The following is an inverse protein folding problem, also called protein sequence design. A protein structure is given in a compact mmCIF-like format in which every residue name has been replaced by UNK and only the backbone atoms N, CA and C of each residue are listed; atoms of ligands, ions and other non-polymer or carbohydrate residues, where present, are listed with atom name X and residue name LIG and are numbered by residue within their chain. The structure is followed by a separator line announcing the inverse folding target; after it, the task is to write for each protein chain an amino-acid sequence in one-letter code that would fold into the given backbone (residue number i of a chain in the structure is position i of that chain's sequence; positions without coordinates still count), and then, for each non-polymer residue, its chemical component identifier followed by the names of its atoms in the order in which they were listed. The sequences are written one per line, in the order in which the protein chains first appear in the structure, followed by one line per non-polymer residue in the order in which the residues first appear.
data_IF_900297350624
#
_entry.id   IF_900297350624
#
_cell.length_a   1.000
_cell.length_b   1.000
_cell.length_c   1.000
_cell.angle_alpha   90.00
_cell.angle_beta   90.00
_cell.angle_gamma   90.00
#
_symmetry.space_group_name_H-M   'P 1'
#
loop_
_entity.id
_entity.type
_entity.pdbx_description
1 polymer ?
#
# COMPACT_ATOMS: atom_id res chain seq x y z
N UNK A 1 -80.81 4.33 28.91
CA UNK A 1 -81.13 3.27 29.17
C UNK A 1 -81.82 2.75 27.80
N UNK A 2 -81.52 1.84 27.20
CA UNK A 2 -82.39 1.44 25.58
C UNK A 2 -83.21 2.02 24.99
N UNK A 3 -83.24 1.97 23.51
CA UNK A 3 -84.71 2.08 22.39
C UNK A 3 -83.43 1.88 21.36
N UNK A 4 -84.21 0.95 20.42
CA UNK A 4 -83.72 0.75 19.16
C UNK A 4 -84.58 1.35 17.42
N UNK A 5 -83.80 1.43 16.79
CA UNK A 5 -84.57 -0.03 15.64
C UNK A 5 -83.24 0.30 14.80
N UNK A 6 -83.06 -0.63 13.47
CA UNK A 6 -82.39 -0.28 12.45
C UNK A 6 -82.62 -0.06 10.83
N UNK A 7 -81.79 0.09 10.41
CA UNK A 7 -81.94 0.30 8.79
C UNK A 7 -80.72 -0.17 7.78
N UNK A 8 -81.15 -0.54 6.96
CA UNK A 8 -79.88 -1.12 6.13
C UNK A 8 -80.51 -1.42 3.96
N UNK A 9 -80.24 -1.66 3.57
CA UNK A 9 -78.81 -1.16 2.62
C UNK A 9 -78.63 -0.60 1.62
N UNK A 10 -77.72 0.04 1.17
CA UNK A 10 -77.89 0.38 -0.24
C UNK A 10 -76.47 -0.29 -1.26
N UNK A 11 -76.73 -0.69 -2.10
CA UNK A 11 -75.70 -1.63 -2.87
C UNK A 11 -74.97 -0.45 -4.12
N UNK A 12 -74.10 -1.20 -4.73
CA UNK A 12 -73.63 -1.29 -5.99
C UNK A 12 -72.38 -0.15 -6.25
N UNK A 13 -71.37 -0.38 -7.05
CA UNK A 13 -70.79 -1.64 -7.30
C UNK A 13 -69.04 -1.73 -7.60
N UNK A 14 -68.60 -3.05 -7.61
CA UNK A 14 -67.30 -3.66 -7.42
C UNK A 14 -67.02 -2.72 -8.93
N UNK A 15 -66.13 -2.12 -9.14
CA UNK A 15 -65.15 -1.76 -10.18
C UNK A 15 -64.02 -2.75 -10.27
N UNK A 16 -63.79 -3.99 -11.53
CA UNK A 16 -63.16 -4.41 -11.60
C UNK A 16 -61.83 -4.19 -12.36
N UNK A 17 -60.75 -4.49 -11.98
CA UNK A 17 -59.28 -4.04 -12.45
C UNK A 17 -58.73 -5.15 -12.86
N UNK A 18 -58.99 -5.04 -14.24
CA UNK A 18 -57.96 -6.46 -15.30
C UNK A 18 -56.47 -5.56 -14.79
N UNK A 19 -55.86 -6.80 -14.52
CA UNK A 19 -53.80 -6.50 -14.98
C UNK A 19 -53.89 -6.37 -16.46
N UNK A 20 -52.84 -5.81 -16.60
CA UNK A 20 -52.54 -5.81 -18.31
C UNK A 20 -51.21 -6.56 -18.07
N UNK A 21 -50.48 -7.46 -18.98
CA UNK A 21 -49.36 -8.19 -18.93
C UNK A 21 -48.22 -7.18 -19.30
N UNK A 22 -47.19 -7.55 -19.05
CA UNK A 22 -46.07 -6.21 -18.83
C UNK A 22 -45.29 -6.36 -20.05
N UNK A 23 -45.13 -5.25 -20.46
CA UNK A 23 -44.15 -4.91 -22.07
C UNK A 23 -43.16 -5.21 -22.00
N UNK A 24 -42.57 -6.52 -23.13
CA UNK A 24 -41.53 -7.16 -23.29
C UNK A 24 -40.18 -5.81 -23.47
N UNK A 25 -39.37 -5.84 -22.64
CA UNK A 25 -38.23 -5.45 -22.80
C UNK A 25 -37.29 -5.47 -23.77
N UNK A 26 -37.07 -4.66 -25.04
CA UNK A 26 -36.33 -4.84 -26.20
C UNK A 26 -34.88 -4.65 -25.70
N UNK A 27 -33.71 -5.88 -25.67
CA UNK A 27 -32.73 -5.66 -25.77
C UNK A 27 -31.65 -4.50 -27.11
N UNK A 28 -31.04 -3.89 -25.77
CA UNK A 28 -30.13 -2.73 -26.40
C UNK A 28 -28.71 -3.24 -26.37
N UNK A 29 -28.24 -3.84 -27.95
CA UNK A 29 -27.16 -3.99 -28.69
C UNK A 29 -27.63 -3.37 -29.98
N UNK A 30 -26.68 -2.20 -30.17
CA UNK A 30 -26.60 -1.71 -31.09
C UNK A 30 -24.49 -1.37 -31.70
N UNK A 31 -24.80 -2.22 -32.81
CA UNK A 31 -23.05 -2.16 -33.38
C UNK A 31 -23.78 -1.65 -34.60
N UNK A 32 -22.90 -0.71 -35.05
CA UNK A 32 -22.30 0.13 -36.21
C UNK A 32 -21.49 -1.11 -36.96
N UNK A 33 -22.30 -1.35 -38.16
CA UNK A 33 -21.75 -2.16 -38.86
C UNK A 33 -21.19 -1.20 -40.37
N UNK A 34 -20.15 -1.12 -40.65
CA UNK A 34 -19.10 -0.56 -41.76
C UNK A 34 -18.41 -1.32 -42.47
N UNK A 35 -18.84 -2.03 -43.82
CA UNK A 35 -17.87 -2.78 -44.76
C UNK A 35 -16.84 -1.77 -45.13
N UNK A 36 -15.91 -2.78 -44.98
CA UNK A 36 -14.93 -2.68 -45.98
C UNK A 36 -14.87 -1.67 -47.45
N UNK A 37 -13.27 -1.31 -47.37
CA UNK A 37 -13.04 -0.89 -48.74
C UNK A 37 -10.94 -1.23 -48.69
N UNK A 38 -10.32 -2.05 -49.00
CA UNK A 38 -8.83 -2.29 -49.13
C UNK A 38 -8.66 -1.01 -50.57
N UNK A 39 -7.05 -0.61 -50.65
CA UNK A 39 -6.37 -1.42 -51.16
C UNK A 39 -5.29 -2.05 -50.82
N UNK A 40 -4.13 -3.00 -50.91
CA UNK A 40 -2.99 -2.97 -50.64
C UNK A 40 -1.83 -2.78 -51.26
N UNK A 41 -0.75 -2.26 -50.76
CA UNK A 41 0.88 -2.40 -50.96
C UNK A 41 1.52 -2.48 -49.97
N UNK A 42 2.26 -3.02 -49.92
CA UNK A 42 3.56 -2.93 -48.89
C UNK A 42 5.22 -2.52 -48.90
N UNK A 43 6.07 -2.27 -48.43
CA UNK A 43 6.41 -2.44 -46.79
C UNK A 43 7.40 -1.74 -46.54
N UNK A 44 7.60 -1.15 -45.51
CA UNK A 44 8.76 -0.42 -44.73
C UNK A 44 9.45 -0.62 -43.17
N UNK A 45 10.62 -1.39 -42.93
CA UNK A 45 10.49 -1.68 -41.83
C UNK A 45 11.75 -0.46 -41.65
N UNK A 46 11.80 0.23 -40.49
CA UNK A 46 12.95 1.16 -39.81
C UNK A 46 12.93 0.68 -38.37
N UNK A 47 14.32 -0.19 -38.11
CA UNK A 47 15.07 -0.48 -37.00
C UNK A 47 15.85 1.38 -36.74
N UNK A 48 15.99 1.71 -35.15
CA UNK A 48 16.67 2.36 -34.91
C UNK A 48 18.23 1.56 -34.43
N UNK A 49 19.43 2.05 -34.76
CA UNK A 49 20.74 1.72 -33.97
C UNK A 49 21.02 2.68 -33.52
N UNK A 50 21.69 2.12 -32.33
CA UNK A 50 22.70 2.85 -31.33
C UNK A 50 23.91 3.29 -32.45
N UNK A 51 24.51 4.44 -31.95
CA UNK A 51 26.10 4.83 -32.83
C UNK A 51 27.07 3.85 -31.81
N UNK A 52 28.18 3.58 -32.24
CA UNK A 52 29.40 2.93 -31.50
C UNK A 52 30.14 3.43 -32.53
N UNK A 53 31.81 3.87 -31.67
CA UNK A 53 32.55 4.57 -32.21
C UNK A 53 34.10 3.69 -32.27
N UNK A 54 34.63 3.34 -33.35
CA UNK A 54 35.24 2.17 -34.06
C UNK A 54 36.75 2.24 -33.30
N UNK A 55 37.57 1.26 -33.37
CA UNK A 55 38.46 0.88 -32.79
C UNK A 55 39.87 1.03 -33.71
N UNK A 56 41.02 1.26 -33.32
CA UNK A 56 41.79 1.80 -34.32
C UNK A 56 42.80 0.49 -33.96
N UNK A 57 43.52 -0.47 -34.93
CA UNK A 57 44.14 -1.33 -34.75
C UNK A 57 45.70 -0.99 -34.89
N UNK A 58 46.83 -1.19 -34.24
CA UNK A 58 47.89 -1.67 -34.09
C UNK A 58 48.84 -1.55 -33.36
N UNK A 59 49.91 -2.54 -32.74
CA UNK A 59 50.36 -3.93 -33.59
C UNK A 59 51.66 -3.62 -33.40
N UNK A 60 52.34 -4.40 -32.60
CA UNK A 60 53.61 -4.48 -32.21
C UNK A 60 54.34 -5.85 -31.24
N UNK A 61 54.61 -6.42 -31.01
CA UNK A 61 55.47 -7.56 -30.16
C UNK A 61 56.85 -6.70 -29.98
N UNK A 62 57.43 -7.09 -28.98
CA UNK A 62 58.30 -7.81 -28.16
C UNK A 62 58.70 -7.97 -26.86
N UNK A 63 59.42 -8.96 -26.49
CA UNK A 63 60.35 -9.27 -24.96
C UNK A 63 61.13 -8.54 -24.66
N UNK A 64 61.34 -7.90 -23.19
CA UNK A 64 63.26 -8.27 -22.89
C UNK A 64 63.28 -7.81 -21.59
N UNK A 65 63.70 -8.82 -20.52
CA UNK A 65 64.23 -8.92 -18.98
C UNK A 65 64.23 -7.66 -18.25
N UNK A 66 64.57 -8.43 -16.88
CA UNK A 66 64.92 -7.47 -15.83
C UNK A 66 66.55 -6.73 -15.46
N UNK A 67 66.80 -6.12 -14.54
CA UNK A 67 67.59 -6.99 -13.18
C UNK A 67 67.04 -6.37 -12.19
N UNK A 68 67.27 -6.91 -10.78
CA UNK A 68 67.34 -6.86 -9.48
C UNK A 68 68.20 -5.66 -8.73
N UNK A 69 67.47 -5.17 -7.92
CA UNK A 69 68.11 -5.01 -6.80
C UNK A 69 67.62 -5.36 -5.71
N UNK A 70 68.10 -5.60 -4.61
CA UNK A 70 67.71 -6.64 -3.20
C UNK A 70 68.24 -5.48 -1.94
N UNK A 71 67.57 -5.45 -0.76
CA UNK A 71 67.47 -5.77 0.49
C UNK A 71 67.42 -4.33 1.29
N UNK A 72 66.88 -4.15 2.66
CA UNK A 72 66.70 -5.58 4.21
C UNK A 72 65.92 -4.87 4.57
N UNK A 73 65.74 -6.33 5.77
CA UNK A 73 65.06 -5.96 7.30
C UNK A 73 65.17 -5.00 8.26
N UNK A 74 64.54 -4.33 9.00
CA UNK A 74 64.20 -4.63 10.16
C UNK A 74 63.06 -4.28 11.35
N UNK A 75 62.79 -4.61 12.42
CA UNK A 75 61.96 -4.23 13.44
C UNK A 75 62.30 -4.53 14.20
N UNK A 76 61.65 -4.15 16.22
CA UNK A 76 61.23 -3.67 16.38
C UNK A 76 61.92 -2.71 17.01
N UNK A 77 62.16 -1.51 18.84
CA UNK A 77 61.08 -2.28 19.38
C UNK A 77 59.79 -1.37 20.03
N UNK A 78 59.52 -1.84 21.51
CA UNK A 78 58.41 -0.25 22.29
C UNK A 78 58.89 -0.11 23.38
N UNK A 79 58.55 0.75 24.07
CA UNK A 79 59.00 1.66 25.36
C UNK A 79 58.46 2.25 25.84
N UNK A 80 56.91 1.99 26.67
CA UNK A 80 56.66 2.91 28.12
C UNK A 80 56.28 4.66 28.19
N UNK A 81 55.06 5.35 28.50
CA UNK A 81 55.29 5.84 29.40
C UNK A 81 53.88 6.60 29.93
N UNK A 82 53.29 6.20 31.31
CA UNK A 82 52.47 7.86 31.94
C UNK A 82 51.48 8.37 31.21
N UNK A 83 50.45 8.15 32.23
CA UNK A 83 49.32 9.43 32.70
C UNK A 83 49.64 10.72 32.28
N UNK A 84 48.97 11.47 31.57
CA UNK A 84 48.54 13.36 32.18
C UNK A 84 47.13 13.19 32.02
N UNK A 85 46.06 13.44 33.21
CA UNK A 85 44.88 14.32 32.90
C UNK A 85 44.68 15.70 32.28
N UNK A 86 44.32 15.96 31.66
CA UNK A 86 43.81 17.42 31.38
C UNK A 86 42.34 17.42 30.55
N UNK A 87 41.37 18.39 31.49
CA UNK A 87 40.61 18.84 30.54
C UNK A 87 40.73 20.09 29.85
N UNK A 88 40.12 19.98 28.39
CA UNK A 88 39.89 20.94 27.41
C UNK A 88 38.58 21.12 26.62
N UNK A 89 37.84 21.59 27.60
CA UNK A 89 36.50 22.75 26.59
C UNK A 89 36.41 22.84 25.42
N UNK A 90 34.69 22.45 25.20
CA UNK A 90 33.80 23.04 23.56
C UNK A 90 34.74 22.46 22.53
N UNK A 91 34.79 21.98 21.47
CA UNK A 91 34.60 21.67 20.22
C UNK A 91 33.72 21.00 19.74
N UNK A 92 32.53 22.31 19.27
CA UNK A 92 31.23 21.36 18.97
C UNK A 92 31.13 21.07 17.19
N UNK A 93 30.38 20.01 17.66
CA UNK A 93 29.93 19.24 15.83
C UNK A 93 28.37 18.90 16.26
N UNK A 94 28.21 18.77 15.16
CA UNK A 94 26.34 18.91 15.01
C UNK A 94 25.94 18.17 15.67
N UNK A 95 25.08 17.59 16.45
CA UNK A 95 24.20 16.69 16.72
C UNK A 95 22.86 16.66 16.46
N UNK A 96 22.73 16.08 15.08
CA UNK A 96 21.35 15.64 14.73
C UNK A 96 21.12 14.33 13.91
N UNK A 97 20.40 13.25 14.13
CA UNK A 97 20.40 12.39 13.27
C UNK A 97 20.37 10.80 14.80
N UNK A 98 20.17 11.14 16.03
CA UNK A 98 20.38 10.27 16.73
C UNK A 98 19.10 9.20 16.56
N UNK A 99 19.16 8.17 15.97
CA UNK A 99 17.81 7.08 16.28
C UNK A 99 18.23 6.41 17.60
N UNK A 100 16.96 6.90 18.46
CA UNK A 100 16.30 6.49 19.55
C UNK A 100 16.25 4.76 19.37
N UNK A 101 17.05 3.57 20.06
CA UNK A 101 17.31 3.06 20.22
C UNK A 101 15.84 2.29 20.16
N UNK A 102 15.24 1.87 18.95
CA UNK A 102 13.62 1.17 18.97
C UNK A 102 13.54 -0.02 20.13
N UNK A 103 12.70 -0.26 21.01
CA UNK A 103 13.09 -1.78 21.69
C UNK A 103 12.68 -3.05 20.99
N UNK A 104 13.83 -3.65 20.31
CA UNK A 104 12.60 -4.55 19.26
C UNK A 104 11.68 -5.48 19.88
N UNK A 105 10.96 -5.76 18.55
CA UNK A 105 9.87 -6.48 19.37
C UNK A 105 10.41 -8.19 18.92
N UNK A 106 10.72 -8.80 20.43
CA UNK A 106 11.43 -10.30 19.85
C UNK A 106 11.36 -10.50 18.47
N UNK A 107 12.31 -11.01 17.82
CA UNK A 107 12.12 -12.09 16.69
C UNK A 107 11.64 -11.09 15.37
N UNK A 108 12.16 -9.60 15.47
CA UNK A 108 12.20 -8.46 14.30
C UNK A 108 13.27 -7.65 14.55
N UNK A 109 14.18 -7.36 13.43
CA UNK A 109 15.17 -7.01 13.30
C UNK A 109 14.70 -5.17 12.80
N UNK A 110 15.05 -4.13 13.00
CA UNK A 110 14.77 -3.16 12.60
C UNK A 110 15.86 -2.92 11.33
N UNK A 111 15.46 -2.00 10.36
CA UNK A 111 16.18 -1.83 9.36
C UNK A 111 16.25 -0.15 9.26
N UNK A 112 17.07 0.22 7.89
CA UNK A 112 17.39 1.54 7.52
C UNK A 112 16.12 2.28 7.46
N UNK A 113 15.66 2.85 8.27
CA UNK A 113 14.48 3.86 8.26
C UNK A 113 14.90 4.92 7.61
N UNK A 114 13.85 6.11 7.02
CA UNK A 114 13.74 7.44 6.05
C UNK A 114 13.25 8.61 7.11
N UNK A 115 13.73 9.53 7.01
CA UNK A 115 13.22 10.70 7.96
C UNK A 115 13.53 11.54 6.95
N UNK A 116 12.26 12.58 6.33
CA UNK A 116 12.38 13.33 5.67
C UNK A 116 11.40 14.75 5.84
N UNK A 117 10.56 14.27 6.97
CA UNK A 117 10.13 15.80 7.51
C UNK A 117 10.48 17.28 7.81
N UNK A 118 11.92 16.67 7.84
CA UNK A 118 12.81 17.92 7.97
C UNK A 118 13.55 18.46 7.05
N UNK A 119 13.61 17.96 5.86
CA UNK A 119 14.03 18.20 4.65
C UNK A 119 13.35 19.26 3.79
N UNK A 120 13.72 20.55 3.59
CA UNK A 120 12.47 21.26 2.71
C UNK A 120 12.95 20.80 0.62
N UNK A 121 14.07 20.16 0.53
CA UNK A 121 14.05 20.03 -0.65
C UNK A 121 13.42 18.28 -1.20
N UNK A 122 13.16 17.34 -0.04
CA UNK A 122 12.87 16.29 -0.65
C UNK A 122 10.98 16.64 -1.30
N UNK A 123 11.08 15.97 -2.32
CA UNK A 123 9.79 15.82 -3.09
C UNK A 123 8.12 15.22 -2.36
N UNK A 124 8.91 14.86 -1.21
CA UNK A 124 7.53 14.11 -0.66
C UNK A 124 8.11 14.49 1.06
N UNK A 125 7.45 14.45 2.16
CA UNK A 125 7.23 14.94 3.17
C UNK A 125 7.08 13.33 4.09
N UNK A 126 7.83 12.58 4.09
CA UNK A 126 7.73 11.00 4.56
C UNK A 126 8.66 10.66 5.69
N UNK A 127 8.09 9.81 6.38
CA UNK A 127 8.82 8.72 7.77
C UNK A 127 8.30 7.07 7.36
N UNK A 128 9.85 6.80 6.86
CA UNK A 128 9.81 5.26 6.84
C UNK A 128 10.38 4.68 7.64
N UNK A 129 9.82 3.53 8.10
CA UNK A 129 10.30 2.72 8.51
C UNK A 129 10.32 1.46 8.63
N UNK A 130 11.36 0.36 8.45
CA UNK A 130 11.18 -0.97 7.80
C UNK A 130 11.76 -2.23 9.08
N UNK A 131 11.56 -2.97 9.10
CA UNK A 131 11.76 -4.22 9.95
C UNK A 131 11.56 -5.66 9.55
N UNK A 132 12.15 -6.76 9.57
CA UNK A 132 12.14 -7.97 9.24
C UNK A 132 12.18 -9.17 10.28
N UNK A 133 11.50 -9.90 10.13
CA UNK A 133 11.44 -11.06 11.25
C UNK A 133 12.30 -12.17 10.85
N UNK A 134 12.85 -12.42 11.81
CA UNK A 134 14.52 -13.26 11.81
C UNK A 134 14.00 -14.66 11.23
N UNK A 135 15.37 -14.70 10.53
CA UNK A 135 15.53 -15.60 8.76
C UNK A 135 14.88 -15.49 8.20
N UNK A 136 14.11 -14.01 7.81
CA UNK A 136 13.47 -13.59 6.19
C UNK A 136 14.53 -13.09 5.36
N UNK A 137 14.81 -14.10 4.64
CA UNK A 137 15.44 -13.55 3.24
C UNK A 137 14.87 -13.30 1.60
N UNK A 138 14.63 -12.22 0.95
CA UNK A 138 14.07 -11.88 -0.17
C UNK A 138 15.04 -12.77 -1.22
N UNK A 139 13.80 -13.43 -2.10
CA UNK A 139 14.02 -14.34 -2.38
C UNK A 139 13.36 -13.19 -4.35
N UNK A 140 13.77 -14.02 -5.61
CA UNK A 140 13.20 -14.06 -6.49
C UNK A 140 11.88 -14.45 -6.57
N UNK A 141 11.04 -14.50 -5.67
CA UNK A 141 9.77 -15.61 -5.67
C UNK A 141 9.03 -14.52 -4.60
N UNK A 142 9.67 -13.21 -4.00
CA UNK A 142 8.91 -12.89 -3.00
C UNK A 142 7.82 -12.00 -3.14
N UNK A 143 6.82 -11.80 -3.32
CA UNK A 143 5.52 -11.40 -3.38
C UNK A 143 5.55 -9.97 -2.71
N UNK A 144 5.50 -8.57 -3.49
CA UNK A 144 5.48 -7.79 -2.55
C UNK A 144 3.34 -7.40 -2.67
N UNK A 145 2.98 -6.76 -1.37
CA UNK A 145 1.75 -6.44 -1.26
C UNK A 145 1.90 -4.92 -0.27
N UNK A 146 0.89 -4.21 -0.94
CA UNK A 146 0.90 -2.89 -0.55
C UNK A 146 -0.55 -2.30 0.16
N UNK A 147 -0.56 -2.25 1.65
CA UNK A 147 -2.29 -1.85 2.43
C UNK A 147 -2.51 -0.76 2.96
N UNK A 148 -2.87 0.05 1.53
CA UNK A 148 -3.20 1.43 2.48
C UNK A 148 -4.24 1.44 3.40
N UNK A 149 -3.46 1.49 4.75
CA UNK A 149 -4.06 1.64 5.97
C UNK A 149 -4.64 2.39 6.74
N UNK A 150 -5.66 3.49 6.13
CA UNK A 150 -6.70 4.31 6.48
C UNK A 150 -6.54 4.03 8.45
N UNK A 151 -6.58 5.44 9.04
CA UNK A 151 -6.63 4.93 10.70
C UNK A 151 -8.07 5.08 11.30
N UNK A 152 -9.14 4.57 9.83
CA UNK A 152 -10.59 4.20 10.53
C UNK A 152 -10.80 2.75 10.14
N UNK A 153 -11.87 2.33 10.85
CA UNK A 153 -12.71 0.87 11.40
C UNK A 153 -12.25 0.06 9.58
N UNK A 154 -12.23 0.77 8.60
CA UNK A 154 -11.96 0.30 7.44
C UNK A 154 -10.36 0.53 6.68
N UNK A 155 -9.74 0.99 7.14
CA UNK A 155 -8.51 1.23 6.81
C UNK A 155 -7.74 -0.06 7.72
N UNK A 156 -8.09 -0.06 9.04
CA UNK A 156 -7.57 -1.35 9.96
C UNK A 156 -8.01 -2.30 9.69
N UNK A 157 -9.25 -3.10 9.59
CA UNK A 157 -9.72 -4.18 9.04
C UNK A 157 -9.27 -4.70 7.78
N UNK A 158 -8.62 -3.91 7.13
CA UNK A 158 -7.98 -3.92 5.99
C UNK A 158 -6.60 -4.51 6.18
N UNK A 159 -5.82 -4.15 7.14
CA UNK A 159 -4.27 -4.62 7.22
C UNK A 159 -4.67 -5.77 8.16
N UNK A 160 -5.53 -5.60 9.36
CA UNK A 160 -5.83 -7.42 10.22
C UNK A 160 -5.91 -8.12 9.48
N UNK A 161 -7.18 -8.01 8.30
CA UNK A 161 -7.46 -9.08 7.39
C UNK A 161 -6.01 -9.72 6.33
N UNK A 162 -5.36 -8.73 5.84
CA UNK A 162 -4.00 -8.75 5.26
C UNK A 162 -3.40 -9.53 6.04
N UNK A 163 -3.07 -9.44 6.98
CA UNK A 163 -1.55 -10.29 8.29
C UNK A 163 -1.96 -11.32 8.36
N UNK A 164 -3.74 -11.77 8.96
CA UNK A 164 -4.41 -13.11 8.84
C UNK A 164 -4.67 -13.94 7.87
N UNK A 165 -5.33 -13.49 7.07
CA UNK A 165 -5.82 -14.20 5.47
C UNK A 165 -5.09 -14.49 4.33
N UNK A 166 -3.67 -12.99 4.03
CA UNK A 166 -3.29 -13.12 2.62
C UNK A 166 -1.69 -13.03 2.65
N UNK A 167 -0.95 -12.75 3.60
CA UNK A 167 0.37 -12.62 3.62
C UNK A 167 0.77 -13.96 4.22
N UNK A 168 1.60 -14.54 3.35
CA UNK A 168 2.40 -15.63 3.92
C UNK A 168 4.00 -15.61 4.17
N UNK A 169 4.42 -16.75 3.75
CA UNK A 169 6.51 -16.79 4.13
C UNK A 169 6.50 -16.48 2.91
N UNK A 170 7.87 -15.40 3.06
CA UNK A 170 8.69 -15.34 2.02
C UNK A 170 8.20 -13.68 1.64
N UNK A 171 7.07 -13.10 2.23
CA UNK A 171 6.11 -12.38 1.05
C UNK A 171 7.18 -10.70 1.60
N UNK A 172 7.17 -9.85 0.90
CA UNK A 172 7.49 -8.37 1.73
C UNK A 172 5.89 -7.61 2.27
N UNK A 173 5.31 -7.18 3.08
CA UNK A 173 4.33 -6.74 3.02
C UNK A 173 4.73 -4.51 3.27
N UNK A 174 4.39 -4.16 2.69
CA UNK A 174 4.45 -2.56 2.60
C UNK A 174 3.12 -1.94 3.35
N UNK A 175 3.24 -1.27 3.96
CA UNK A 175 1.98 -0.81 4.80
C UNK A 175 1.67 0.57 4.50
N UNK A 176 0.84 1.47 4.54
CA UNK A 176 1.05 2.87 3.95
C UNK A 176 -0.26 3.63 4.68
N UNK A 177 0.17 4.49 5.53
CA UNK A 177 -0.73 5.84 6.27
C UNK A 177 -0.62 6.79 5.82
N UNK A 178 -1.08 7.90 5.02
CA UNK A 178 -1.05 8.84 4.96
C UNK A 178 -1.64 10.34 5.90
N UNK A 179 -0.94 10.90 5.61
CA UNK A 179 -1.23 11.81 7.07
C UNK A 179 -1.61 13.20 6.05
N UNK A 180 -3.04 13.93 6.98
CA UNK A 180 -3.43 14.86 6.15
C UNK A 180 -2.17 16.53 6.76
N UNK A 181 -2.78 17.68 6.22
CA UNK A 181 -2.00 18.49 6.21
C UNK A 181 -2.33 19.07 7.41
N UNK A 182 -3.42 19.23 7.74
CA UNK A 182 -3.53 19.96 9.19
C UNK A 182 -2.97 18.59 10.12
N UNK A 183 -2.32 18.00 10.09
CA UNK A 183 -1.57 16.64 10.98
C UNK A 183 -0.42 16.76 10.73
N UNK A 184 0.23 17.77 9.27
CA UNK A 184 1.79 18.07 9.32
C UNK A 184 2.17 19.42 10.38
N UNK A 185 0.97 20.17 10.85
CA UNK A 185 1.25 21.34 11.88
C UNK A 185 1.85 21.04 12.97
N UNK A 186 1.15 19.58 13.50
CA UNK A 186 1.33 19.21 14.65
C UNK A 186 2.87 18.85 14.54
N UNK A 187 3.07 18.85 16.61
CA UNK A 187 4.72 17.99 16.22
C UNK A 187 5.60 16.82 15.51
N UNK A 188 5.86 16.71 14.71
CA UNK A 188 6.69 16.09 14.06
C UNK A 188 7.46 14.46 15.15
N UNK A 189 7.52 14.51 16.27
CA UNK A 189 7.65 13.72 17.09
C UNK A 189 6.54 12.64 17.65
N UNK A 190 5.74 13.61 17.46
CA UNK A 190 4.38 12.68 17.80
C UNK A 190 4.01 11.76 16.94
N UNK A 191 4.12 12.40 15.55
CA UNK A 191 4.00 11.49 14.37
C UNK A 191 4.78 10.01 14.04
N UNK A 192 6.40 10.89 14.53
CA UNK A 192 7.20 9.71 14.67
C UNK A 192 7.31 8.82 15.69
N UNK A 193 6.16 8.76 16.67
CA UNK A 193 5.88 7.88 17.77
C UNK A 193 5.24 6.96 17.52
N UNK A 194 3.75 7.67 16.60
CA UNK A 194 2.83 6.73 16.08
C UNK A 194 3.08 5.88 14.94
N UNK A 195 3.63 6.42 14.47
CA UNK A 195 4.29 5.48 13.27
C UNK A 195 5.34 3.97 14.15
N UNK A 196 6.19 4.21 14.70
CA UNK A 196 6.86 3.45 16.18
C UNK A 196 5.57 2.29 16.41
N UNK A 197 4.52 3.17 16.98
CA UNK A 197 3.51 2.09 17.87
C UNK A 197 2.89 1.02 16.65
N UNK A 198 2.63 1.89 15.33
CA UNK A 198 1.76 1.12 14.55
C UNK A 198 2.86 0.20 13.71
N UNK A 199 4.25 0.44 14.00
CA UNK A 199 5.23 -0.90 13.45
C UNK A 199 5.12 -1.73 14.35
N UNK A 200 4.85 -1.71 15.67
CA UNK A 200 5.22 -2.47 16.19
C UNK A 200 3.79 -3.43 16.74
N UNK A 201 2.35 -2.49 16.48
CA UNK A 201 1.42 -2.98 16.63
C UNK A 201 1.48 -4.80 15.21
N UNK A 202 1.83 -4.05 13.81
CA UNK A 202 1.93 -4.80 12.79
C UNK A 202 2.84 -6.06 13.14
N UNK A 203 3.98 -5.78 13.78
CA UNK A 203 4.84 -6.80 14.23
C UNK A 203 4.05 -8.05 15.18
N UNK A 204 3.67 -7.64 16.52
CA UNK A 204 2.82 -8.66 17.04
C UNK A 204 1.57 -8.89 16.71
N UNK A 205 0.66 -8.54 15.57
CA UNK A 205 -0.31 -8.93 14.67
C UNK A 205 0.29 -10.32 14.30
N UNK A 206 1.61 -10.06 13.49
CA UNK A 206 1.91 -11.20 12.71
C UNK A 206 2.27 -12.50 13.58
N UNK A 207 3.09 -12.02 14.29
CA UNK A 207 3.70 -13.09 15.56
C UNK A 207 2.02 -13.90 16.25
N UNK A 208 1.17 -13.22 16.64
CA UNK A 208 -0.11 -13.54 17.11
C UNK A 208 -0.54 -14.81 15.84
N UNK A 209 -0.57 -14.31 15.05
CA UNK A 209 -0.82 -15.35 13.55
C UNK A 209 -0.06 -16.34 13.45
N UNK A 210 1.08 -15.96 12.83
CA UNK A 210 1.70 -16.97 12.81
C UNK A 210 3.27 -16.72 13.44
N UNK A 211 3.92 -17.18 14.11
CA UNK A 211 4.95 -16.93 14.83
C UNK A 211 6.51 -17.23 13.77
N UNK A 212 6.17 -18.21 12.99
CA UNK A 212 7.47 -18.95 12.37
C UNK A 212 7.16 -18.06 10.64
N UNK A 213 6.21 -17.63 10.58
CA UNK A 213 6.03 -17.15 9.06
C UNK A 213 7.34 -15.67 9.32
N UNK A 214 7.86 -15.83 8.35
CA UNK A 214 9.47 -14.89 7.50
C UNK A 214 8.88 -13.76 6.97
N UNK A 215 8.53 -12.33 7.63
CA UNK A 215 8.24 -11.28 6.95
C UNK A 215 9.01 -10.36 6.55
N UNK A 216 9.25 -9.44 5.50
CA UNK A 216 9.85 -7.64 5.58
C UNK A 216 8.42 -6.92 5.66
N UNK A 217 8.11 -5.68 7.12
CA UNK A 217 7.36 -4.79 6.63
C UNK A 217 8.26 -3.93 6.44
N UNK A 218 7.61 -3.00 5.69
CA UNK A 218 7.53 -1.36 5.35
C UNK A 218 6.62 -0.76 6.03
N UNK A 219 6.86 0.56 6.54
CA UNK A 219 5.72 1.18 7.36
C UNK A 219 5.64 2.30 6.28
N UNK A 220 5.06 2.91 5.67
CA UNK A 220 5.15 4.76 4.63
C UNK A 220 4.17 5.16 5.52
N UNK A 221 4.56 6.56 6.31
CA UNK A 221 3.73 7.72 7.06
C UNK A 221 4.31 8.59 5.77
N UNK A 222 2.91 8.92 5.34
CA UNK A 222 3.56 10.06 3.86
C UNK A 222 2.34 11.30 3.70
N UNK A 223 2.96 12.56 3.68
CA UNK A 223 2.01 13.73 3.70
C UNK A 223 1.14 14.06 2.72
N UNK A 224 0.43 14.39 2.65
CA UNK A 224 -0.72 14.85 0.97
C UNK A 224 -1.82 14.12 0.49
N UNK A 225 -1.72 14.48 -0.75
CA UNK A 225 -2.95 13.14 -1.38
C UNK A 225 -2.36 11.91 -1.68
N UNK A 226 -3.38 11.06 -0.80
CA UNK A 226 -3.94 10.12 -0.82
C UNK A 226 -3.56 8.66 -1.89
N UNK A 227 -3.84 9.75 -3.04
CA UNK A 227 -4.34 8.91 -4.39
C UNK A 227 -3.26 9.12 -4.86
N UNK A 228 -2.43 10.43 -4.79
CA UNK A 228 -0.91 10.34 -5.65
C UNK A 228 -0.03 9.78 -5.07
N UNK A 229 0.06 9.30 -3.72
CA UNK A 229 0.92 9.09 -3.23
C UNK A 229 0.61 7.38 -3.19
N UNK A 230 -0.64 6.42 -3.34
CA UNK A 230 -0.39 5.40 -3.93
C UNK A 230 -0.11 5.31 -4.92
N UNK A 231 -0.76 6.19 -6.02
CA UNK A 231 0.59 5.88 -7.81
C UNK A 231 2.12 5.82 -7.64
N UNK A 232 2.35 6.86 -6.70
CA UNK A 232 3.86 7.04 -6.48
C UNK A 232 4.18 5.73 -5.52
N UNK A 233 3.68 4.97 -4.75
CA UNK A 233 4.43 3.93 -4.17
C UNK A 233 3.93 2.43 -5.17
N UNK A 234 3.09 2.20 -5.94
CA UNK A 234 2.87 1.28 -6.76
C UNK A 234 3.84 1.40 -7.84
N UNK A 235 4.21 2.99 -8.41
CA UNK A 235 5.43 2.89 -9.12
C UNK A 235 6.94 1.81 -8.18
N UNK A 236 6.85 2.65 -7.37
CA UNK A 236 8.29 2.66 -6.60
C UNK A 236 8.27 1.09 -6.25
N UNK A 237 7.50 0.68 -5.54
CA UNK A 237 7.57 -0.63 -4.73
C UNK A 237 6.94 -1.98 -6.36
N UNK A 238 6.33 -1.75 -6.98
CA UNK A 238 5.44 -2.57 -8.09
C UNK A 238 5.04 -4.05 -7.46
N UNK A 239 3.83 -3.75 -6.54
CA UNK A 239 3.19 -4.54 -5.75
C UNK A 239 2.30 -5.32 -6.32
N UNK A 240 2.59 -6.90 -5.96
CA UNK A 240 1.47 -7.59 -7.30
C UNK A 240 0.35 -7.91 -6.64
N UNK A 241 -0.28 -7.06 -5.69
CA UNK A 241 -1.43 -6.35 -5.44
C UNK A 241 -1.63 -5.40 -4.41
N UNK A 242 -2.01 -4.18 -4.23
CA UNK A 242 -2.78 -3.42 -3.57
C UNK A 242 -4.36 -3.72 -2.61
N UNK A 243 -4.27 -4.01 -1.58
CA UNK A 243 -5.06 -4.23 -0.43
C UNK A 243 -5.70 -2.36 0.03
N UNK A 244 -7.18 -2.43 -0.16
CA UNK A 244 -7.31 -1.48 0.72
C UNK A 244 -8.60 -1.49 1.19
N UNK A 245 -9.63 -0.64 1.89
CA UNK A 245 -10.42 -0.85 2.69
C UNK A 245 -12.11 -0.11 2.00
N UNK A 246 -13.03 -0.83 1.82
CA UNK A 246 -14.30 0.09 1.82
C UNK A 246 -14.90 1.18 2.09
N UNK A 247 -14.23 1.61 2.74
CA UNK A 247 -14.50 3.49 2.78
C UNK A 247 -13.41 4.35 3.16
N UNK A 248 -14.19 5.51 2.35
CA UNK A 248 -13.32 6.82 2.81
C UNK A 248 -13.90 7.86 4.02
N UNK A 249 -13.55 8.78 3.82
CA UNK A 249 -14.13 9.74 5.42
C UNK A 249 -15.73 9.63 5.05
N UNK A 250 -16.60 9.90 6.30
CA UNK A 250 -18.56 9.60 6.60
C UNK A 250 -18.99 10.41 5.31
N UNK A 251 -19.88 9.63 4.40
CA UNK A 251 -21.29 10.06 3.88
C UNK A 251 -21.78 11.25 4.76
N UNK A 252 -22.19 11.29 6.23
CA UNK A 252 -22.45 12.32 6.42
C UNK A 252 -22.03 13.79 6.31
N UNK A 253 -20.86 13.71 6.05
CA UNK A 253 -20.11 15.29 6.13
C UNK A 253 -20.00 15.94 4.27
N UNK A 254 -20.58 14.70 3.53
CA UNK A 254 -21.43 15.04 2.18
C UNK A 254 -22.58 16.05 2.32
N UNK A 255 -22.53 17.32 2.53
CA UNK A 255 -23.27 17.90 2.59
C UNK A 255 -23.42 19.03 2.24
N UNK A 256 -22.18 19.30 1.66
CA UNK A 256 -21.99 20.77 1.27
C UNK A 256 -20.42 21.31 0.84
N UNK A 257 -19.55 20.20 0.81
CA UNK A 257 -18.24 20.43 -0.36
C UNK A 257 -18.08 18.88 -0.84
N UNK A 258 -17.54 19.02 -2.52
CA UNK A 258 -16.50 17.81 -2.66
C UNK A 258 -17.05 16.48 -3.26
N UNK A 259 -17.34 16.21 -4.30
CA UNK A 259 -17.67 14.66 -4.63
C UNK A 259 -16.28 13.93 -4.39
N UNK A 260 -15.55 14.06 -3.29
CA UNK A 260 -13.97 13.19 -2.98
C UNK A 260 -14.45 11.49 -3.06
N UNK A 261 -14.14 10.70 -3.99
CA UNK A 261 -14.24 9.41 -4.21
C UNK A 261 -13.36 8.73 -2.88
N UNK A 262 -13.74 7.75 -2.62
CA UNK A 262 -12.78 6.60 -1.56
C UNK A 262 -11.81 6.19 -2.13
N UNK A 263 -10.44 5.82 -1.47
CA UNK A 263 -9.45 5.50 -2.02
C UNK A 263 -9.68 3.79 -2.88
N UNK A 264 -10.80 3.08 -2.49
CA UNK A 264 -11.04 1.92 -2.76
C UNK A 264 -11.76 2.29 -4.46
N UNK A 265 -12.79 3.44 -4.34
CA UNK A 265 -13.39 3.97 -5.88
C UNK A 265 -11.96 4.23 -6.56
N UNK A 266 -10.83 5.42 -5.83
CA UNK A 266 -10.25 5.46 -7.07
C UNK A 266 -9.07 4.02 -7.52
N UNK A 267 -8.85 3.41 -6.62
CA UNK A 267 -7.63 2.64 -7.17
C UNK A 267 -8.92 1.12 -8.11
N UNK A 268 -9.92 1.14 -8.00
CA UNK A 268 -10.47 0.41 -9.19
C UNK A 268 -10.71 0.62 -10.52
N UNK A 269 -10.45 2.05 -10.20
CA UNK A 269 -10.90 2.58 -11.44
C UNK A 269 -9.51 3.03 -12.07
N UNK A 270 -8.43 3.27 -11.73
CA UNK A 270 -7.11 3.66 -12.12
C UNK A 270 -5.67 2.66 -11.94
N UNK A 271 -6.12 2.31 -10.90
CA UNK A 271 -4.55 1.28 -10.30
C UNK A 271 -3.81 0.37 -11.81
N UNK A 272 -2.73 0.65 -12.14
CA UNK A 272 -2.22 -0.35 -12.80
C UNK A 272 -2.09 -1.76 -12.36
N UNK A 273 -2.17 -2.45 -11.22
CA UNK A 273 -2.09 -3.40 -10.57
C UNK A 273 -3.24 -3.99 -9.93
N UNK A 274 -3.10 -5.59 -9.74
CA UNK A 274 -5.09 -5.59 -9.05
C UNK A 274 -5.19 -4.99 -7.56
N UNK A 275 -6.22 -4.88 -7.83
CA UNK A 275 -7.15 -4.07 -6.38
C UNK A 275 -7.75 -5.42 -5.50
N UNK A 276 -7.39 -5.12 -3.91
CA UNK A 276 -8.54 -5.87 -3.09
C UNK A 276 -8.68 -5.27 -1.99
N UNK A 277 -10.37 -5.47 -2.46
CA UNK A 277 -11.41 -4.34 -1.80
C UNK A 277 -11.73 -5.49 -0.11
N UNK A 278 -11.42 -5.27 1.03
CA UNK A 278 -11.08 -5.47 1.78
C UNK A 278 -12.89 -4.77 2.91
N UNK A 279 -13.73 -5.71 2.77
CA UNK A 279 -15.26 -5.20 3.49
C UNK A 279 -15.27 -5.57 5.13
N UNK A 280 -15.31 -4.59 5.80
CA UNK A 280 -15.25 -4.76 7.42
C UNK A 280 -16.10 -5.92 7.95
N UNK A 281 -16.40 -6.57 8.44
CA UNK A 281 -16.99 -8.20 8.95
C UNK A 281 -18.34 -7.61 9.69
N UNK A 282 -18.47 -6.65 10.72
CA UNK A 282 -19.63 -5.75 10.97
C UNK A 282 -20.64 -5.40 9.52
N UNK A 283 -20.13 -5.00 8.60
CA UNK A 283 -21.21 -5.28 7.20
C UNK A 283 -21.14 -6.26 6.22
N UNK A 284 -20.34 -7.04 6.84
CA UNK A 284 -20.55 -8.65 6.14
C UNK A 284 -21.60 -9.41 6.62
N UNK A 285 -21.77 -9.53 8.28
CA UNK A 285 -22.91 -10.46 9.01
C UNK A 285 -24.09 -9.11 9.30
N UNK A 286 -24.04 -7.73 9.04
CA UNK A 286 -25.41 -7.46 8.81
C UNK A 286 -25.92 -7.18 7.28
N UNK A 287 -25.03 -7.87 6.25
CA UNK A 287 -25.50 -8.10 4.70
C UNK A 287 -25.62 -9.61 4.91
N UNK A 288 -25.06 -10.76 5.54
CA UNK A 288 -25.99 -11.95 5.72
C UNK A 288 -27.27 -11.94 6.38
N UNK A 289 -27.36 -11.21 7.44
CA UNK A 289 -28.41 -11.38 8.28
C UNK A 289 -29.77 -10.80 7.01
N UNK A 290 -29.37 -9.75 6.91
CA UNK A 290 -30.55 -9.08 5.59
C UNK A 290 -30.37 -10.21 4.59
N UNK A 291 -29.43 -10.76 4.37
CA UNK A 291 -29.99 -11.90 2.90
C UNK A 291 -30.66 -12.80 3.71
N UNK A 292 -30.33 -13.41 4.97
CA UNK A 292 -31.38 -14.70 5.45
C UNK A 292 -32.81 -14.66 5.87
N UNK A 293 -33.02 -12.89 6.62
CA UNK A 293 -34.07 -12.46 6.29
C UNK A 293 -34.93 -12.03 5.58
N UNK A 294 -34.72 -11.86 4.25
CA UNK A 294 -35.37 -11.55 3.03
C UNK A 294 -36.40 -13.06 2.54
N UNK A 295 -37.81 -13.14 2.45
CA UNK A 295 -38.28 -13.81 2.03
C UNK A 295 -38.47 -14.24 0.73
N UNK A 296 -38.25 -13.39 -0.09
CA UNK A 296 -38.39 -13.46 -1.27
C UNK A 296 -37.32 -14.13 -2.08
N UNK A 297 -36.22 -14.40 -1.35
CA UNK A 297 -35.00 -15.14 -1.51
C UNK A 297 -35.33 -16.16 -1.63
N UNK A 298 -35.56 -17.09 -2.64
CA UNK A 298 -36.04 -18.68 -2.78
C UNK A 298 -34.56 -19.46 -2.13
N UNK A 299 -34.96 -20.81 -1.77
CA UNK A 299 -33.73 -21.75 -1.57
C UNK A 299 -32.73 -22.19 -3.04
N UNK A 300 -32.58 -20.98 -3.75
CA UNK A 300 -32.12 -21.53 -4.90
C UNK A 300 -30.21 -22.00 -4.96
N UNK A 301 -30.17 -21.92 -3.52
CA UNK A 301 -28.19 -22.46 -3.23
C UNK A 301 -28.52 -23.53 -1.95
N UNK A 302 -29.22 -24.19 -2.06
CA UNK A 302 -29.31 -25.70 -0.97
C UNK A 302 -28.34 -26.64 -1.68
#
# INVERSE_FOLDING_TARGET
MSTSPPTSPSLYPYAHTHPQPPAPRRSALKHPSSTATSPATSPFSLTNPLPDIGLGVSGGVELTMSPTMQSTVSAPPAMLRHHSSELSVSGGFGSHGGSMPQTPVPGYTPKVSFDTFENPAASMFSFTLSSKSDGYKRTRNTRVFLCASSPDESGSQALDWALESFVQDGDEFVVFRGIEEDELEKDHDSIREDAREFMRYIQGRCQEVDPDRKVSIILEYIAGKVTDTLDRLIALYRPDSVIVGTRGRKLWQMGLKGTMGSVSKYCLTHSPVPIIVVRPERKLKKAMEKRRANPKRGFHFD
#
